data_IF_039954795257
#
_entry.id   IF_039954795257
#
_cell.length_a   1.000
_cell.length_b   1.000
_cell.length_c   1.000
_cell.angle_alpha   90.00
_cell.angle_beta   90.00
_cell.angle_gamma   90.00
#
_symmetry.space_group_name_H-M   'P 1'
#
loop_
_entity.id
_entity.type
_entity.pdbx_description
1 polymer ?
#
# COMPACT_ATOMS: atom_id res chain seq x y z
N UNK A 1 26.16 -17.64 0.07
CA UNK A 1 24.59 -18.45 0.88
C UNK A 1 23.92 -19.89 0.51
N UNK A 2 24.54 -20.89 1.41
CA UNK A 2 24.03 -21.89 1.34
C UNK A 2 22.58 -22.25 1.58
N UNK A 3 21.56 -22.69 0.53
CA UNK A 3 20.69 -22.97 -0.06
C UNK A 3 20.12 -23.77 1.70
N UNK A 4 18.87 -23.18 2.33
CA UNK A 4 18.72 -24.62 3.43
C UNK A 4 17.97 -25.61 2.79
N UNK A 5 19.38 -26.99 2.89
CA UNK A 5 18.77 -28.40 2.30
C UNK A 5 17.74 -29.01 3.56
N UNK A 6 16.46 -28.99 2.67
CA UNK A 6 15.32 -29.74 3.57
C UNK A 6 15.52 -31.47 3.53
N UNK A 7 16.21 -31.74 5.01
CA UNK A 7 16.45 -33.46 4.82
C UNK A 7 15.56 -34.16 5.24
N UNK A 8 15.02 -35.41 4.63
CA UNK A 8 13.83 -35.92 5.25
C UNK A 8 14.48 -36.94 5.71
N UNK A 9 14.15 -37.56 6.85
CA UNK A 9 14.84 -39.00 7.36
C UNK A 9 14.10 -40.55 6.68
N UNK A 10 14.82 -41.34 6.51
CA UNK A 10 14.14 -42.52 5.98
C UNK A 10 12.76 -43.14 6.06
N UNK A 11 11.86 -43.33 5.36
CA UNK A 11 10.16 -43.27 6.08
C UNK A 11 9.57 -42.20 6.62
N UNK A 12 9.87 -40.66 6.13
CA UNK A 12 8.83 -39.57 5.96
C UNK A 12 8.51 -39.23 4.78
N UNK A 13 7.26 -39.18 5.18
CA UNK A 13 6.21 -38.56 3.87
C UNK A 13 7.11 -37.44 3.53
N UNK A 14 7.45 -36.85 1.76
CA UNK A 14 7.87 -35.81 2.07
C UNK A 14 6.54 -35.12 1.59
N UNK A 15 6.52 -34.33 2.10
CA UNK A 15 5.55 -32.76 3.06
C UNK A 15 5.57 -32.55 1.16
N UNK A 16 4.38 -32.51 0.70
CA UNK A 16 4.05 -31.73 -0.58
C UNK A 16 4.53 -30.27 -0.87
N UNK A 17 5.45 -29.37 -1.34
CA UNK A 17 5.69 -27.49 -1.72
C UNK A 17 4.00 -27.41 -2.19
N UNK A 18 3.58 -27.36 -1.64
CA UNK A 18 2.47 -26.07 -2.24
C UNK A 18 3.04 -25.01 -2.02
N UNK A 19 2.83 -24.22 -3.58
CA UNK A 19 2.80 -22.98 -4.10
C UNK A 19 1.62 -22.14 -3.34
N UNK A 20 2.77 -21.26 -2.25
CA UNK A 20 1.87 -19.49 -2.48
C UNK A 20 0.38 -19.57 -3.03
N UNK A 21 -0.54 -20.25 -2.64
CA UNK A 21 -2.07 -19.49 -3.50
C UNK A 21 -2.19 -18.30 -3.62
N UNK A 22 -1.98 -17.67 -4.92
CA UNK A 22 -2.18 -15.81 -5.30
C UNK A 22 -3.75 -15.65 -4.64
N UNK A 23 -4.11 -14.57 -3.99
CA UNK A 23 -5.31 -14.48 -4.00
C UNK A 23 -5.90 -13.70 -5.07
N UNK A 24 -5.46 -13.74 -5.98
CA UNK A 24 -6.22 -12.98 -7.67
C UNK A 24 -5.72 -11.69 -7.64
N UNK A 25 -4.79 -10.92 -6.88
CA UNK A 25 -4.30 -9.70 -6.61
C UNK A 25 -2.63 -9.49 -7.30
N UNK A 26 -2.17 -10.61 -7.33
CA UNK A 26 -0.69 -10.73 -7.23
C UNK A 26 0.53 -10.17 -6.32
N UNK A 27 -0.26 -9.39 -5.13
CA UNK A 27 0.20 -9.13 -4.24
C UNK A 27 -0.14 -9.65 -2.46
N UNK A 28 -1.03 -10.63 -2.57
CA UNK A 28 -1.35 -11.34 -1.26
C UNK A 28 -0.94 -12.76 -1.88
N UNK A 29 -0.35 -13.50 -0.75
CA UNK A 29 -0.22 -14.86 -1.15
C UNK A 29 -0.42 -15.69 1.04
N UNK A 30 -1.49 -16.78 0.60
CA UNK A 30 -1.83 -17.31 1.61
C UNK A 30 -0.76 -18.74 1.25
N UNK A 31 -0.32 -19.55 2.42
CA UNK A 31 0.47 -20.44 2.18
C UNK A 31 -0.31 -21.50 2.58
N UNK A 32 -0.50 -22.68 2.43
CA UNK A 32 -1.56 -23.18 3.47
C UNK A 32 -0.89 -24.45 4.21
N UNK A 33 0.62 -24.64 3.65
CA UNK A 33 1.79 -24.88 4.91
C UNK A 33 2.83 -23.68 5.30
N UNK A 34 3.01 -23.95 6.38
CA UNK A 34 3.85 -22.58 7.01
C UNK A 34 5.47 -23.67 7.38
N UNK A 35 6.33 -23.42 6.49
CA UNK A 35 7.47 -23.90 6.87
C UNK A 35 8.21 -23.60 8.13
N UNK A 36 8.24 -22.18 8.85
CA UNK A 36 8.20 -22.25 10.05
C UNK A 36 7.38 -22.78 11.27
N UNK A 37 6.47 -23.03 11.17
CA UNK A 37 5.16 -23.82 11.91
C UNK A 37 5.01 -25.00 11.69
N UNK A 38 5.57 -26.47 12.27
CA UNK A 38 4.67 -27.33 12.14
C UNK A 38 3.28 -27.51 12.31
N UNK A 39 2.86 -26.91 12.83
CA UNK A 39 1.52 -26.58 14.00
C UNK A 39 0.81 -26.42 12.63
N UNK A 40 -0.50 -27.35 12.31
CA UNK A 40 -1.29 -27.53 11.27
C UNK A 40 -2.93 -26.02 11.86
N UNK A 41 -2.95 -25.25 10.70
CA UNK A 41 -3.68 -24.35 11.35
C UNK A 41 -3.01 -22.81 11.47
N UNK A 42 -1.42 -22.62 11.39
CA UNK A 42 -0.86 -21.04 11.57
C UNK A 42 -0.16 -20.98 10.26
N UNK A 43 -0.57 -20.81 9.19
CA UNK A 43 -0.49 -20.09 8.13
C UNK A 43 -0.07 -19.06 8.15
N UNK A 44 1.19 -18.57 7.69
CA UNK A 44 2.02 -17.24 7.53
C UNK A 44 1.20 -16.20 5.90
N UNK A 45 0.35 -15.58 6.43
CA UNK A 45 0.14 -14.33 5.41
C UNK A 45 1.03 -13.14 5.45
N UNK A 46 1.44 -12.82 4.15
CA UNK A 46 2.12 -12.13 3.53
C UNK A 46 1.55 -11.33 3.13
N UNK A 47 1.16 -9.86 3.28
CA UNK A 47 1.15 -8.67 2.60
C UNK A 47 1.69 -7.62 2.50
N UNK A 48 2.23 -7.38 1.18
CA UNK A 48 3.22 -6.24 1.29
C UNK A 48 2.73 -5.03 1.80
N UNK A 49 3.36 -3.65 1.88
CA UNK A 49 2.82 -2.71 2.74
C UNK A 49 2.32 -2.43 1.06
N UNK A 50 1.59 -1.21 1.34
CA UNK A 50 1.18 -0.42 0.30
C UNK A 50 -0.53 -1.03 -0.08
N UNK A 51 -1.02 -0.62 -1.36
CA UNK A 51 -1.90 -0.87 -2.08
C UNK A 51 -2.00 -2.08 -2.24
N UNK A 52 -3.04 -3.01 -2.07
CA UNK A 52 -3.01 -4.56 -2.43
C UNK A 52 -3.81 -5.17 -3.85
N UNK A 53 -5.53 -4.35 -3.51
CA UNK A 53 -6.29 -4.56 -4.63
C UNK A 53 -7.25 -3.48 -4.65
N UNK A 54 -7.61 -2.93 -6.05
CA UNK A 54 -8.66 -2.18 -6.28
C UNK A 54 -8.21 -0.66 -6.13
N UNK A 55 -8.49 0.50 -5.61
CA UNK A 55 -7.57 1.78 -5.53
C UNK A 55 -7.94 2.73 -7.56
N UNK A 56 -8.26 1.91 -7.97
CA UNK A 56 -8.77 2.74 -9.52
C UNK A 56 -9.34 4.29 -9.31
N UNK A 57 -8.45 5.31 -9.85
CA UNK A 57 -9.30 6.15 -9.67
C UNK A 57 -9.58 7.03 -11.26
N UNK A 58 -10.99 6.92 -11.10
CA UNK A 58 -11.47 7.47 -12.57
C UNK A 58 -11.91 8.66 -12.77
N UNK A 59 -12.73 9.30 -14.14
CA UNK A 59 -13.15 10.73 -13.63
C UNK A 59 -14.83 10.77 -13.17
N UNK A 60 -14.94 12.23 -12.86
CA UNK A 60 -16.44 11.90 -12.38
C UNK A 60 -16.89 13.33 -12.94
N UNK A 61 -18.33 13.06 -13.32
CA UNK A 61 -19.13 14.39 -14.08
C UNK A 61 -19.06 15.72 -13.05
N UNK A 62 -18.88 15.75 -11.95
CA UNK A 62 -19.17 16.67 -11.06
C UNK A 62 -17.81 17.69 -10.91
N UNK A 63 -17.64 18.69 -11.17
CA UNK A 63 -16.56 19.87 -11.18
C UNK A 63 -15.63 19.41 -9.82
N UNK A 64 -13.78 19.17 -10.11
CA UNK A 64 -13.31 19.12 -9.28
C UNK A 64 -13.22 17.74 -8.31
N UNK A 65 -14.28 17.06 -8.83
CA UNK A 65 -14.05 15.70 -8.52
C UNK A 65 -13.64 14.11 -8.80
N UNK A 66 -13.14 13.10 -8.52
CA UNK A 66 -13.13 12.14 -9.05
C UNK A 66 -13.50 10.80 -8.21
N UNK A 67 -13.69 9.70 -8.75
CA UNK A 67 -13.86 8.37 -8.51
C UNK A 67 -13.22 7.82 -7.95
N UNK A 68 -12.67 7.36 -6.86
CA UNK A 68 -12.01 6.16 -6.08
C UNK A 68 -12.39 4.76 -5.97
N UNK A 69 -12.67 3.84 -6.42
CA UNK A 69 -12.61 2.80 -6.27
C UNK A 69 -12.28 1.87 -4.73
N UNK A 70 -13.08 1.38 -4.58
CA UNK A 70 -12.85 0.42 -3.05
C UNK A 70 -11.57 -0.14 -3.18
N UNK A 71 -11.34 -0.04 -2.39
CA UNK A 71 -9.41 -1.13 -2.62
C UNK A 71 -9.32 -1.40 -1.01
N UNK A 72 -8.10 -2.44 -0.61
CA UNK A 72 -7.25 -3.18 0.09
C UNK A 72 -5.90 -2.45 -0.15
N UNK A 73 -5.69 -2.18 1.44
CA UNK A 73 -4.46 -2.09 1.54
C UNK A 73 -3.64 -2.50 2.71
N UNK A 74 -1.91 -2.67 2.90
CA UNK A 74 -1.57 -3.28 3.74
C UNK A 74 -0.95 -1.65 4.56
N UNK A 75 -1.24 -1.38 5.45
CA UNK A 75 -0.59 0.22 6.36
C UNK A 75 0.04 -0.65 7.45
N UNK A 76 1.08 0.69 7.67
CA UNK A 76 2.26 0.37 8.57
C UNK A 76 1.47 1.69 10.03
N UNK A 77 1.94 1.52 11.00
CA UNK A 77 1.32 2.28 12.23
C UNK A 77 2.44 3.79 11.97
N UNK A 78 1.71 4.47 11.93
CA UNK A 78 2.71 6.15 11.92
C UNK A 78 3.51 5.88 13.00
N UNK A 79 3.88 4.90 13.89
CA UNK A 79 5.05 4.64 14.99
C UNK A 79 5.24 3.37 14.69
N UNK A 80 6.59 2.92 14.90
CA UNK A 80 6.91 1.14 14.45
C UNK A 80 6.77 0.37 15.50
N UNK A 81 5.82 0.82 16.54
CA UNK A 81 5.54 -0.21 17.26
C UNK A 81 4.34 -1.16 17.19
N UNK A 82 3.19 -0.62 16.24
CA UNK A 82 1.99 -0.50 16.03
C UNK A 82 1.99 -2.07 15.07
N UNK A 83 0.62 -2.48 15.32
CA UNK A 83 -0.06 -3.31 14.59
C UNK A 83 0.02 -3.09 13.31
N UNK A 84 0.89 -2.96 12.00
CA UNK A 84 0.67 -2.96 10.42
C UNK A 84 -0.48 -3.79 10.51
N UNK A 85 -1.77 -3.65 9.46
CA UNK A 85 -2.65 -4.14 9.28
C UNK A 85 -3.52 -4.36 8.13
N UNK A 86 -4.13 -5.42 7.40
CA UNK A 86 -4.94 -5.21 6.10
C UNK A 86 -6.12 -4.55 6.36
N UNK A 87 -6.26 -3.49 5.69
CA UNK A 87 -7.60 -2.23 5.83
C UNK A 87 -8.58 -2.55 4.34
N UNK A 88 -9.40 -2.39 4.60
CA UNK A 88 -10.47 -2.39 3.75
C UNK A 88 -11.22 -1.10 3.51
N UNK A 89 -11.18 -0.06 2.70
CA UNK A 89 -11.74 1.03 2.22
C UNK A 89 -12.37 1.16 1.29
N UNK A 90 -13.93 1.65 1.57
CA UNK A 90 -14.46 1.86 0.76
C UNK A 90 -14.79 2.61 -0.43
N UNK A 91 -15.28 2.78 -1.87
CA UNK A 91 -15.44 3.58 -2.66
C UNK A 91 -15.62 5.42 -1.99
N UNK A 92 -14.57 6.42 -2.75
CA UNK A 92 -15.58 7.45 -2.28
C UNK A 92 -14.69 8.11 -3.37
N UNK A 93 -15.79 9.84 -3.16
CA UNK A 93 -15.57 10.80 -4.37
C UNK A 93 -14.80 12.16 -4.04
N UNK A 94 -13.40 11.71 -3.51
CA UNK A 94 -13.40 13.27 -3.03
C UNK A 94 -12.86 14.33 -4.04
N UNK A 95 -12.90 15.23 -3.78
CA UNK A 95 -13.07 16.87 -4.10
C UNK A 95 -10.95 16.97 -4.02
N UNK A 96 -10.39 17.57 -5.60
CA UNK A 96 -9.15 18.02 -5.78
C UNK A 96 -9.67 19.94 -5.40
N UNK A 97 -8.40 20.23 -5.27
CA UNK A 97 -8.34 21.49 -5.09
C UNK A 97 -7.13 22.32 -6.11
N UNK A 98 -7.67 23.17 -7.15
CA UNK A 98 -7.21 23.57 -8.28
C UNK A 98 -6.28 24.55 -7.92
N UNK A 99 -5.33 25.36 -8.94
CA UNK A 99 -4.23 26.17 -8.28
C UNK A 99 -4.98 27.64 -8.40
N UNK A 100 -4.84 28.44 -7.91
CA UNK A 100 -5.23 29.66 -7.52
C UNK A 100 -5.09 30.39 -8.95
N UNK A 101 -4.50 30.24 -9.70
CA UNK A 101 -4.37 30.86 -11.17
C UNK A 101 -3.70 29.98 -12.20
N UNK A 102 -3.36 30.49 -13.46
CA UNK A 102 -3.40 29.06 -14.41
C UNK A 102 -2.31 28.35 -14.49
N UNK A 103 -1.51 27.92 -13.56
CA UNK A 103 -0.07 27.27 -13.26
C UNK A 103 -0.68 25.93 -12.81
N UNK A 104 0.83 25.58 -12.96
CA UNK A 104 0.67 23.41 -12.56
C UNK A 104 0.35 23.69 -10.94
N UNK A 105 0.10 22.28 -10.93
CA UNK A 105 -0.96 22.22 -9.15
C UNK A 105 -0.75 20.05 -9.14
N UNK A 106 -0.38 19.68 -8.72
CA UNK A 106 -0.34 18.34 -8.48
C UNK A 106 -0.69 18.58 -6.82
N UNK A 107 -1.95 17.36 -6.88
CA UNK A 107 -2.96 16.98 -5.84
C UNK A 107 -2.59 15.27 -5.81
N UNK A 108 -1.95 14.49 -4.58
CA UNK A 108 -2.30 13.57 -4.39
C UNK A 108 -2.83 12.92 -3.48
N UNK A 109 -3.75 11.53 -4.29
CA UNK A 109 -4.87 11.33 -3.93
C UNK A 109 -4.28 9.42 -2.71
N UNK A 110 -4.49 10.28 -1.72
CA UNK A 110 -3.63 9.27 -0.50
C UNK A 110 -4.96 8.54 0.28
N UNK A 111 -4.61 7.12 0.74
CA UNK A 111 -5.26 6.12 1.89
C UNK A 111 -4.57 6.53 2.97
N UNK A 112 -5.53 6.60 4.26
CA UNK A 112 -4.67 6.66 5.36
C UNK A 112 -4.66 5.47 6.46
N UNK A 113 -4.24 5.09 7.33
CA UNK A 113 -4.02 3.71 8.07
C UNK A 113 -5.65 3.43 8.96
N UNK A 114 -5.99 4.68 8.90
CA UNK A 114 -7.39 4.40 9.72
C UNK A 114 -8.52 4.28 8.57
N UNK A 115 -8.28 4.09 7.33
CA UNK A 115 -8.54 3.76 6.14
C UNK A 115 -10.02 5.11 5.61
N UNK A 116 -9.40 5.59 5.39
CA UNK A 116 -9.97 7.31 5.19
C UNK A 116 -9.08 7.87 3.52
N UNK A 117 -9.72 7.79 2.27
CA UNK A 117 -9.43 8.26 1.17
C UNK A 117 -9.08 10.49 1.24
N UNK A 118 -8.16 10.25 1.31
CA UNK A 118 -7.82 11.94 1.10
C UNK A 118 -7.70 12.33 -0.22
N UNK A 119 -7.46 13.65 -0.11
CA UNK A 119 -6.26 14.66 -1.18
C UNK A 119 -5.45 15.66 -0.48
N UNK A 120 -4.29 15.32 -0.92
CA UNK A 120 -3.77 16.05 -0.42
C UNK A 120 -3.02 16.61 -1.55
N UNK A 121 -3.15 18.49 -1.90
CA UNK A 121 -2.72 19.46 -2.35
C UNK A 121 -1.72 19.88 -1.89
N UNK A 122 -1.06 19.71 -3.59
CA UNK A 122 0.54 20.49 -3.47
C UNK A 122 0.74 21.97 -3.71
N UNK A 123 1.75 22.62 -3.96
CA UNK A 123 1.90 24.01 -3.59
C UNK A 123 1.59 24.10 -5.35
N UNK A 124 1.71 25.56 -5.50
CA UNK A 124 0.76 26.48 -7.05
C UNK A 124 2.14 26.32 -7.87
N UNK A 125 2.46 25.96 -8.66
CA UNK A 125 3.89 26.47 -9.62
C UNK A 125 3.83 28.07 -10.03
N UNK A 126 5.35 28.17 -10.64
CA UNK A 126 5.36 29.67 -11.27
C UNK A 126 4.75 29.47 -12.53
N UNK A 127 4.47 28.09 -13.45
CA UNK A 127 4.22 27.85 -14.83
C UNK A 127 3.04 26.51 -14.77
N UNK A 128 2.80 26.59 -16.41
CA UNK A 128 1.96 25.16 -16.38
C UNK A 128 3.27 24.11 -16.53
N UNK A 129 4.10 24.17 -16.19
CA UNK A 129 5.14 22.80 -15.85
C UNK A 129 4.82 22.71 -14.78
N UNK A 130 4.88 20.98 -14.98
CA UNK A 130 4.92 20.23 -13.63
C UNK A 130 6.45 20.66 -13.11
N UNK A 131 6.48 20.05 -11.70
CA UNK A 131 7.88 19.62 -10.86
C UNK A 131 7.26 18.21 -10.60
N UNK A 132 8.62 17.03 -10.96
CA UNK A 132 8.95 15.79 -10.51
C UNK A 132 9.12 15.68 -8.96
N UNK A 133 9.66 16.90 -8.35
CA UNK A 133 10.16 17.29 -7.43
C UNK A 133 9.11 17.17 -6.26
N UNK A 134 9.19 16.46 -5.09
CA UNK A 134 7.54 16.19 -3.93
C UNK A 134 8.31 17.22 -2.97
N UNK A 135 7.42 18.23 -2.85
CA UNK A 135 7.08 19.35 -1.89
C UNK A 135 7.59 20.56 -2.85
N UNK A 136 8.08 20.37 -4.04
CA UNK A 136 8.12 21.78 -4.94
C UNK A 136 6.93 22.12 -5.02
N UNK A 137 7.34 23.65 -5.52
CA UNK A 137 6.16 24.19 -6.36
C UNK A 137 5.75 23.43 -7.78
N UNK A 138 4.29 23.74 -8.14
CA UNK A 138 3.75 23.21 -8.95
C UNK A 138 4.29 21.07 -9.11
N UNK A 139 4.36 20.58 -8.19
CA UNK A 139 5.01 19.09 -7.79
C UNK A 139 4.42 18.51 -6.71
N UNK A 140 4.60 16.91 -6.61
CA UNK A 140 3.73 16.29 -5.75
C UNK A 140 4.07 17.14 -4.69
N UNK A 141 2.69 17.15 -3.14
CA UNK A 141 3.06 17.20 -2.39
C UNK A 141 3.18 16.51 -1.08
N UNK A 142 4.35 16.35 -0.09
CA UNK A 142 4.53 15.50 1.08
C UNK A 142 3.30 14.99 1.71
N UNK A 143 3.15 14.06 2.17
CA UNK A 143 1.87 13.07 2.61
C UNK A 143 2.33 12.55 3.88
N UNK A 144 1.20 12.47 4.79
CA UNK A 144 0.98 11.99 5.86
C UNK A 144 2.16 10.67 5.69
N UNK A 145 3.13 10.27 7.20
CA UNK A 145 3.77 9.28 7.38
C UNK A 145 2.83 7.87 7.73
N UNK A 146 1.38 8.10 7.70
CA UNK A 146 1.09 6.58 8.15
C UNK A 146 0.27 6.45 6.96
N UNK A 147 0.51 7.17 5.70
CA UNK A 147 -0.53 7.10 4.41
C UNK A 147 0.21 6.75 3.14
N UNK A 148 -0.86 5.64 2.21
CA UNK A 148 -0.18 5.29 0.96
C UNK A 148 -0.55 6.68 -0.37
N UNK A 149 0.09 6.84 -1.52
CA UNK A 149 -0.49 7.65 -2.74
C UNK A 149 -0.42 6.53 -3.47
N UNK A 150 -2.17 6.37 -4.28
CA UNK A 150 -2.58 5.98 -4.68
C UNK A 150 -2.90 6.21 -6.08
N UNK A 151 -2.44 7.53 -6.27
CA UNK A 151 -2.84 8.12 -7.65
C UNK A 151 -2.52 9.76 -7.32
N UNK A 152 -2.07 10.46 -8.45
CA UNK A 152 -1.92 11.87 -8.82
C UNK A 152 -2.74 12.66 -9.50
N UNK A 153 -3.36 13.60 -9.30
CA UNK A 153 -4.46 14.30 -10.25
C UNK A 153 -3.21 15.44 -10.63
N UNK A 154 -3.08 15.73 -11.72
CA UNK A 154 -2.26 16.87 -12.00
C UNK A 154 -3.01 18.31 -13.12
N UNK A 155 -2.84 19.28 -12.57
CA UNK A 155 -3.79 20.45 -13.09
C UNK A 155 -3.04 22.32 -13.24
N UNK A 156 -3.51 22.50 -14.19
CA UNK A 156 -2.94 23.63 -15.06
C UNK A 156 -3.97 24.72 -15.10
N UNK A 157 -5.19 24.60 -14.95
CA UNK A 157 -6.28 25.78 -14.96
C UNK A 157 -6.99 25.83 -13.33
N UNK A 158 -6.96 27.17 -13.09
CA UNK A 158 -7.97 27.52 -11.83
C UNK A 158 -9.26 27.49 -12.09
N UNK A 159 -9.94 27.47 -13.30
CA UNK A 159 -11.21 27.01 -13.75
C UNK A 159 -12.05 25.87 -13.21
N UNK A 160 -12.99 25.89 -12.44
CA UNK A 160 -13.42 24.67 -11.69
C UNK A 160 -14.35 23.97 -13.08
N UNK A 161 -14.16 22.78 -13.01
CA UNK A 161 -14.60 21.87 -14.37
C UNK A 161 -14.04 20.26 -13.71
N UNK A 162 -14.56 19.37 -14.44
CA UNK A 162 -14.36 18.16 -14.59
C UNK A 162 -13.23 17.72 -14.86
N UNK A 163 -12.65 16.76 -13.90
CA UNK A 163 -11.69 16.30 -14.26
C UNK A 163 -11.54 15.10 -15.55
N UNK A 164 -10.41 15.60 -16.44
CA UNK A 164 -10.15 14.20 -17.24
C UNK A 164 -9.42 13.03 -17.35
N UNK A 165 -9.58 11.79 -18.08
CA UNK A 165 -8.82 11.13 -17.48
C UNK A 165 -7.32 11.23 -17.82
N UNK A 166 -6.73 12.32 -18.48
CA UNK A 166 -5.30 12.71 -19.08
C UNK A 166 -4.64 13.51 -17.65
N UNK A 167 -5.45 14.13 -16.67
CA UNK A 167 -4.83 14.58 -16.14
C UNK A 167 -4.87 13.25 -14.27
N UNK A 168 -5.12 12.35 -14.66
CA UNK A 168 -5.24 11.10 -13.57
C UNK A 168 -3.71 10.48 -13.75
N UNK A 169 -3.11 10.36 -12.62
CA UNK A 169 -1.86 9.20 -12.75
C UNK A 169 -1.94 8.29 -12.23
N UNK A 170 -1.20 7.36 -12.40
CA UNK A 170 -1.25 6.29 -11.51
C UNK A 170 0.30 6.17 -10.80
N UNK A 171 0.34 5.95 -9.64
CA UNK A 171 1.31 5.79 -8.73
C UNK A 171 1.62 4.09 -7.96
N UNK A 172 2.77 3.86 -7.76
CA UNK A 172 2.97 2.35 -7.23
C UNK A 172 2.10 1.83 -6.00
N UNK A 173 1.27 2.66 -5.24
CA UNK A 173 0.18 2.85 -4.12
C UNK A 173 1.10 2.48 -3.08
N UNK A 174 2.36 2.94 -2.93
CA UNK A 174 3.24 3.08 -1.60
C UNK A 174 3.07 4.62 -1.05
N UNK A 175 3.91 4.54 -0.15
CA UNK A 175 4.51 5.58 0.90
C UNK A 175 5.87 6.76 -0.23
N UNK A 176 5.79 7.07 -0.24
CA UNK A 176 6.99 7.61 -1.98
C UNK A 176 8.03 7.94 -0.77
N UNK A 177 8.20 8.18 0.91
CA UNK A 177 9.41 8.26 1.23
C UNK A 177 9.80 7.26 2.30
N UNK A 178 8.81 6.31 2.27
CA UNK A 178 9.13 5.44 3.13
C UNK A 178 8.87 4.18 2.76
N UNK A 179 10.29 3.55 2.93
CA UNK A 179 10.75 1.92 3.01
C UNK A 179 10.73 1.17 3.96
N UNK A 180 8.93 0.82 3.97
CA UNK A 180 8.70 -0.37 5.43
C UNK A 180 9.13 -1.66 4.58
N UNK A 181 9.22 -2.74 5.22
CA UNK A 181 9.05 -4.70 5.35
C UNK A 181 8.03 -4.76 5.46
N UNK A 182 7.65 -5.65 4.17
CA UNK A 182 6.76 -6.87 4.29
C UNK A 182 6.01 -7.10 5.77
N UNK A 183 5.08 -7.16 5.92
CA UNK A 183 4.66 -7.50 7.41
C UNK A 183 3.77 -9.01 7.18
N UNK A 184 4.12 -9.64 8.09
CA UNK A 184 3.46 -11.23 8.47
C UNK A 184 2.98 -11.12 9.27
N UNK A 185 1.93 -11.48 9.42
CA UNK A 185 0.79 -11.92 10.54
C UNK A 185 0.28 -13.19 10.16
N UNK A 186 0.98 -13.97 11.12
CA UNK A 186 0.20 -15.19 11.65
C UNK A 186 -0.59 -15.56 12.14
N UNK A 187 -1.57 -15.85 11.27
CA UNK A 187 -3.15 -16.24 11.96
C UNK A 187 -3.51 -17.74 12.61
N UNK A 188 -3.74 -17.53 14.18
CA UNK A 188 -3.59 -18.51 15.43
C UNK A 188 -5.09 -19.08 15.50
N UNK A 189 -5.12 -20.48 15.43
CA UNK A 189 -6.61 -20.92 15.89
C UNK A 189 -6.42 -20.65 17.32
N UNK A 190 -7.54 -20.69 18.00
CA UNK A 190 -7.40 -20.04 19.54
C UNK A 190 -6.85 -21.77 20.45
N UNK A 191 -6.01 -20.98 21.32
CA UNK A 191 -5.46 -22.40 22.36
C UNK A 191 -3.63 -22.60 21.07
N UNK A 192 -3.42 -21.84 20.82
CA UNK A 192 -1.88 -22.35 19.98
C UNK A 192 -1.06 -20.78 20.20
N UNK A 193 0.77 -21.46 20.33
CA UNK A 193 1.72 -20.33 20.91
C UNK A 193 1.45 -19.72 19.98
N UNK A 194 1.49 -18.31 20.56
CA UNK A 194 1.60 -16.86 19.19
C UNK A 194 3.13 -16.29 19.23
N UNK A 195 3.49 -17.13 18.21
CA UNK A 195 4.78 -16.97 17.66
C UNK A 195 5.56 -15.58 17.34
N UNK A 196 4.48 -14.84 16.94
CA UNK A 196 4.30 -13.51 16.44
C UNK A 196 5.12 -12.59 17.72
N UNK A 197 4.90 -13.04 19.10
CA UNK A 197 5.10 -11.96 20.00
C UNK A 197 6.44 -12.48 20.35
N UNK A 198 7.09 -13.45 20.24
CA UNK A 198 8.71 -14.34 19.78
C UNK A 198 9.34 -14.22 19.17
N UNK A 199 9.20 -13.76 17.95
CA UNK A 199 9.81 -14.38 16.72
C UNK A 199 10.38 -12.38 17.02
N UNK A 200 11.78 -12.28 17.08
CA UNK A 200 12.76 -11.22 16.52
C UNK A 200 12.36 -10.77 15.20
N UNK A 201 12.27 -9.59 14.67
CA UNK A 201 12.24 -8.78 13.30
C UNK A 201 12.94 -9.54 12.59
N UNK A 202 13.07 -10.07 11.24
CA UNK A 202 13.57 -11.01 10.28
C UNK A 202 14.56 -9.95 9.81
N UNK A 203 14.96 -8.57 10.18
CA UNK A 203 15.23 -7.63 9.59
C UNK A 203 16.42 -7.55 10.59
N UNK A 204 16.40 -8.37 12.33
CA UNK A 204 17.58 -7.95 13.01
C UNK A 204 18.60 -9.12 13.16
N UNK A 205 18.42 -9.90 11.98
CA UNK A 205 19.37 -11.19 11.21
C UNK A 205 20.56 -9.93 10.85
N UNK A 206 21.26 -9.77 11.45
CA UNK A 206 22.85 -9.35 11.07
C UNK A 206 23.45 -10.49 10.68
N UNK A 207 23.90 -10.55 9.39
CA UNK A 207 24.46 -11.52 8.82
C UNK A 207 26.13 -11.42 9.08
N UNK A 208 26.87 -12.05 10.21
CA UNK A 208 28.34 -11.74 10.33
C UNK A 208 29.10 -11.20 8.95
#
# INVERSE_FOLDING_TARGET
>A
MGNPIVRYEAGQTAYPFEAAANAGDNTTFAASFSPISAVVGAEPVVAPYGLLTGGAITVHATNNTINVAALTASMAAATGADAAGVISVAAATPTITRPATAVAKVCSVTVTNAGAIAVVAGTDGASTTFSEVRGAAGGPPFIAIDSIEIGQVRVTTSVAGPVTAGQIYSVPGLHPERADYPVYTLDHAPGKINLAASLPPLHTARVP
#
